data_IF_599239326264
#
_entry.id   IF_599239326264
#
_cell.length_a   1.000
_cell.length_b   1.000
_cell.length_c   1.000
_cell.angle_alpha   90.00
_cell.angle_beta   90.00
_cell.angle_gamma   90.00
#
_symmetry.space_group_name_H-M   'P 1'
#
loop_
_entity.id
_entity.type
_entity.pdbx_description
1 polymer ?
#
# COMPACT_ATOMS: atom_id res chain seq x y z
N UNK A 1 2.97 27.59 10.66
CA UNK A 1 2.42 26.11 10.92
C UNK A 1 1.05 25.65 11.01
N UNK A 2 0.54 26.68 11.97
CA UNK A 2 -1.09 26.72 12.27
C UNK A 2 -1.97 27.20 11.34
N UNK A 3 -1.43 27.83 10.29
CA UNK A 3 -2.45 29.12 9.24
C UNK A 3 -2.22 27.88 8.26
N UNK A 4 -1.06 26.97 7.74
CA UNK A 4 -1.14 25.93 6.54
C UNK A 4 -2.03 25.29 6.53
N UNK A 5 -2.14 24.58 8.04
CA UNK A 5 -3.21 23.57 8.33
C UNK A 5 -4.32 23.91 7.82
N UNK A 6 -4.97 25.31 8.07
CA UNK A 6 -6.34 25.41 8.17
C UNK A 6 -6.67 25.68 6.57
N UNK A 7 -5.67 26.21 6.04
CA UNK A 7 -5.80 26.20 4.43
C UNK A 7 -6.09 25.03 3.55
N UNK A 8 -5.23 23.76 4.28
CA UNK A 8 -5.53 22.93 3.62
C UNK A 8 -7.07 22.28 3.84
N UNK A 9 -7.38 22.20 4.97
CA UNK A 9 -8.39 21.92 5.18
C UNK A 9 -9.60 22.67 4.60
N UNK A 10 -9.29 24.19 4.14
CA UNK A 10 -9.76 24.71 2.93
C UNK A 10 -10.39 24.43 1.85
N UNK A 11 -8.86 24.16 1.51
CA UNK A 11 -8.93 23.14 0.39
C UNK A 11 -9.44 21.67 -0.21
N UNK A 12 -9.55 21.31 0.82
CA UNK A 12 -10.30 19.70 1.08
C UNK A 12 -11.94 20.29 0.87
N UNK A 13 -12.40 21.09 2.03
CA UNK A 13 -13.69 21.68 2.08
C UNK A 13 -13.78 22.09 0.27
N UNK A 14 -12.91 22.73 -0.13
CA UNK A 14 -13.87 23.26 -1.71
C UNK A 14 -13.41 22.06 -2.71
N UNK A 15 -12.56 21.09 -2.31
CA UNK A 15 -12.17 20.27 -3.16
C UNK A 15 -13.70 19.04 -2.95
N UNK A 16 -13.77 18.52 -1.87
CA UNK A 16 -14.72 17.54 -1.58
C UNK A 16 -16.83 18.29 -2.01
N UNK A 17 -16.51 19.81 -2.21
CA UNK A 17 -17.53 20.26 -2.65
C UNK A 17 -17.66 20.37 -4.12
N UNK A 18 -16.22 20.35 -4.96
CA UNK A 18 -16.30 20.26 -6.65
C UNK A 18 -16.67 19.00 -6.64
N UNK A 19 -16.18 17.29 -5.87
CA UNK A 19 -16.61 16.22 -5.96
C UNK A 19 -18.45 16.49 -6.17
N UNK A 20 -18.71 17.14 -4.81
CA UNK A 20 -20.34 17.41 -4.57
C UNK A 20 -20.97 17.78 -5.91
N UNK A 21 -20.50 18.67 -6.59
CA UNK A 21 -20.98 18.98 -7.73
C UNK A 21 -20.59 18.23 -9.03
N UNK A 22 -19.89 17.75 -8.99
CA UNK A 22 -19.53 16.62 -10.31
C UNK A 22 -20.70 15.64 -10.06
N UNK A 23 -20.76 15.27 -8.97
CA UNK A 23 -21.65 14.01 -8.26
C UNK A 23 -23.30 14.36 -8.38
N UNK A 24 -23.65 15.54 -8.18
CA UNK A 24 -25.05 16.31 -8.39
C UNK A 24 -25.44 16.36 -10.40
N UNK A 25 -24.23 16.54 -10.73
CA UNK A 25 -24.05 16.63 -12.24
C UNK A 25 -24.51 15.30 -13.04
N UNK A 26 -24.14 14.48 -12.32
CA UNK A 26 -24.04 13.11 -12.82
C UNK A 26 -25.92 12.44 -12.47
N UNK A 27 -26.27 12.73 -11.41
CA UNK A 27 -27.36 11.84 -10.91
C UNK A 27 -28.51 12.83 -11.13
N UNK A 28 -29.21 13.04 -12.49
CA UNK A 28 -30.56 13.84 -12.44
C UNK A 28 -31.95 13.05 -11.70
N UNK A 29 -31.38 11.99 -11.47
CA UNK A 29 -32.51 11.08 -10.64
C UNK A 29 -32.22 10.74 -9.13
N UNK A 30 -31.09 10.63 -8.67
CA UNK A 30 -30.79 10.03 -6.85
C UNK A 30 -29.88 11.16 -6.32
N UNK A 31 -30.26 12.45 -6.34
CA UNK A 31 -29.53 13.76 -6.06
C UNK A 31 -29.42 13.72 -4.01
N UNK A 32 -30.40 13.23 -3.70
CA UNK A 32 -30.49 13.01 -2.35
C UNK A 32 -29.43 11.74 -1.65
N UNK A 33 -29.69 10.52 -2.51
CA UNK A 33 -28.64 9.70 -1.94
C UNK A 33 -27.44 10.42 -2.53
N UNK A 34 -27.06 10.77 -3.53
CA UNK A 34 -25.62 11.21 -3.67
C UNK A 34 -25.17 12.12 -2.68
N UNK A 35 -25.98 13.14 -2.27
CA UNK A 35 -26.15 13.94 -0.92
C UNK A 35 -25.55 12.85 0.12
N UNK A 36 -26.31 12.20 0.57
CA UNK A 36 -25.92 11.31 2.19
C UNK A 36 -24.82 10.87 1.97
N UNK A 37 -23.98 10.13 0.35
CA UNK A 37 -23.30 9.70 0.88
C UNK A 37 -21.67 10.17 0.59
N UNK A 38 -21.93 11.74 0.35
CA UNK A 38 -21.04 12.98 0.21
C UNK A 38 -21.03 13.64 1.90
N UNK A 39 -22.26 13.67 2.27
CA UNK A 39 -21.81 14.13 3.69
C UNK A 39 -21.70 13.26 4.79
N UNK A 40 -21.71 11.29 4.54
CA UNK A 40 -21.27 10.71 4.99
C UNK A 40 -19.71 10.37 5.17
N UNK A 41 -19.10 10.59 3.71
CA UNK A 41 -17.40 11.00 3.20
C UNK A 41 -16.95 12.08 4.11
N UNK A 42 -17.66 12.78 3.84
CA UNK A 42 -16.85 14.39 4.82
C UNK A 42 -17.03 14.16 6.46
N UNK A 43 -18.03 13.84 6.63
CA UNK A 43 -18.08 13.84 8.18
C UNK A 43 -17.10 12.39 8.78
N UNK A 44 -16.85 11.58 8.19
CA UNK A 44 -16.45 10.42 8.63
C UNK A 44 -14.67 10.79 8.48
N UNK A 45 -14.18 11.99 7.15
CA UNK A 45 -12.75 11.84 7.36
C UNK A 45 -12.56 13.34 8.35
N UNK A 46 -13.63 14.41 8.35
CA UNK A 46 -13.50 15.15 9.49
C UNK A 46 -13.17 14.57 10.90
N UNK A 47 -13.90 13.75 11.32
CA UNK A 47 -13.94 13.12 12.65
C UNK A 47 -12.58 12.31 12.84
N UNK A 48 -12.08 11.83 12.14
CA UNK A 48 -11.12 10.62 11.88
C UNK A 48 -9.75 12.03 11.91
N UNK A 49 -9.34 12.96 11.40
CA UNK A 49 -9.04 13.88 11.25
C UNK A 49 -8.64 14.96 12.91
N UNK A 50 -10.17 15.25 12.74
CA UNK A 50 -9.87 15.62 14.64
C UNK A 50 -9.47 14.95 15.47
N UNK A 51 -9.97 13.56 15.78
CA UNK A 51 -9.54 12.37 16.43
C UNK A 51 -7.80 12.75 16.20
N UNK A 52 -7.11 12.50 15.01
CA UNK A 52 -5.74 12.51 14.76
C UNK A 52 -5.19 14.00 14.83
N UNK A 53 -5.49 14.67 15.63
CA UNK A 53 -5.39 16.20 15.60
C UNK A 53 -5.02 15.88 17.24
N UNK A 54 -6.20 16.14 18.08
CA UNK A 54 -6.79 15.70 19.05
C UNK A 54 -5.72 15.10 20.19
N UNK A 55 -5.77 13.75 19.54
CA UNK A 55 -4.63 12.66 19.69
C UNK A 55 -2.59 13.10 19.52
N UNK A 56 -2.48 13.61 18.77
CA UNK A 56 -1.55 13.79 18.35
C UNK A 56 -0.78 12.90 17.41
N UNK A 57 -1.66 12.23 16.68
CA UNK A 57 -1.29 11.09 15.88
C UNK A 57 -0.85 11.13 14.85
N UNK A 58 -0.86 12.16 13.86
CA UNK A 58 -0.48 12.70 13.04
C UNK A 58 0.29 14.09 13.26
N UNK A 59 1.26 13.72 13.20
CA UNK A 59 2.82 14.32 13.03
C UNK A 59 2.72 15.52 11.86
N UNK A 60 2.50 14.96 10.84
CA UNK A 60 2.51 15.74 9.83
C UNK A 60 1.19 15.38 8.69
N UNK A 61 0.07 16.10 9.54
CA UNK A 61 -1.28 16.57 8.82
C UNK A 61 -1.24 16.65 7.29
N UNK A 62 -0.28 16.45 6.55
CA UNK A 62 -0.54 16.60 4.99
C UNK A 62 -0.34 15.29 4.31
N UNK A 63 0.37 14.37 5.47
CA UNK A 63 0.17 12.93 4.91
C UNK A 63 -0.87 11.84 4.86
N UNK A 64 -2.06 12.37 6.05
CA UNK A 64 -3.00 12.37 5.92
C UNK A 64 -3.89 12.55 5.03
N UNK A 65 -4.28 13.79 4.80
CA UNK A 65 -4.85 14.75 3.55
C UNK A 65 -4.73 14.42 2.74
N UNK A 66 -3.45 13.68 1.81
CA UNK A 66 -3.25 13.30 0.28
C UNK A 66 -3.93 12.19 0.07
N UNK A 67 -4.04 10.82 0.89
CA UNK A 67 -4.33 9.64 0.30
C UNK A 67 -6.05 10.31 0.96
N UNK A 68 -6.59 11.06 1.59
CA UNK A 68 -8.14 11.57 1.71
C UNK A 68 -8.62 11.87 0.09
N UNK A 69 -7.84 13.06 -0.14
CA UNK A 69 -8.18 13.48 -1.31
C UNK A 69 -8.68 12.59 -2.52
N UNK A 70 -7.37 11.55 -2.91
CA UNK A 70 -7.25 10.83 -3.89
C UNK A 70 -8.77 9.50 -3.69
N UNK A 71 -8.67 9.18 -2.59
CA UNK A 71 -10.05 8.44 -1.85
C UNK A 71 -11.22 9.14 -2.43
N UNK A 72 -11.30 10.41 -2.61
CA UNK A 72 -12.87 11.13 -2.67
C UNK A 72 -12.53 11.22 -4.14
N UNK A 73 -11.44 11.68 -4.73
CA UNK A 73 -11.27 11.34 -6.45
C UNK A 73 -11.79 9.95 -6.99
N UNK A 74 -11.48 8.82 -6.51
CA UNK A 74 -12.00 7.68 -6.73
C UNK A 74 -12.99 7.40 -6.63
N UNK A 75 -13.72 7.59 -5.42
CA UNK A 75 -15.22 7.40 -5.30
C UNK A 75 -15.92 8.37 -6.09
N UNK A 76 -15.62 9.34 -6.55
CA UNK A 76 -16.31 9.94 -7.38
C UNK A 76 -16.45 9.40 -9.29
N UNK A 77 -15.18 8.87 -9.49
CA UNK A 77 -14.91 8.30 -10.63
C UNK A 77 -15.73 6.73 -10.47
N UNK A 78 -15.66 6.05 -9.20
CA UNK A 78 -16.45 4.82 -9.17
C UNK A 78 -18.03 5.18 -9.20
N UNK A 79 -18.54 6.16 -8.79
CA UNK A 79 -19.99 6.27 -9.10
C UNK A 79 -20.25 6.89 -10.07
N UNK A 80 -19.21 7.83 -11.23
CA UNK A 80 -19.13 8.09 -12.11
C UNK A 80 -19.75 7.21 -13.82
N UNK A 81 -19.16 5.95 -13.36
CA UNK A 81 -18.48 4.58 -13.99
C UNK A 81 -19.84 3.59 -13.90
N UNK A 82 -20.52 3.90 -12.51
CA UNK A 82 -21.70 2.87 -12.27
C UNK A 82 -23.08 3.32 -12.68
N UNK A 83 -23.10 4.73 -12.30
CA UNK A 83 -24.60 5.52 -12.90
C UNK A 83 -24.91 4.86 -14.55
N UNK A 84 -23.68 4.74 -15.44
CA UNK A 84 -23.70 4.36 -16.47
C UNK A 84 -24.42 2.94 -16.71
N UNK A 85 -24.23 2.23 -15.80
CA UNK A 85 -24.28 0.81 -15.39
C UNK A 85 -25.19 0.04 -14.85
N UNK A 86 -26.59 0.13 -15.52
CA UNK A 86 -28.25 -0.23 -14.95
C UNK A 86 -28.72 -0.41 -13.66
N UNK A 87 -29.95 -0.18 -13.11
CA UNK A 87 -30.57 0.08 -12.22
C UNK A 87 -29.97 -1.28 -10.83
N UNK A 88 -29.95 -0.79 -9.86
CA UNK A 88 -29.48 -1.58 -8.71
C UNK A 88 -28.09 -1.99 -8.07
N UNK A 89 -27.09 -1.99 -9.19
CA UNK A 89 -25.78 -2.56 -8.77
C UNK A 89 -24.93 -1.30 -7.85
N UNK A 90 -25.49 0.18 -8.22
CA UNK A 90 -24.98 1.20 -7.51
C UNK A 90 -25.14 1.19 -6.28
N UNK A 91 -26.18 0.83 -5.26
CA UNK A 91 -26.19 0.99 -3.88
C UNK A 91 -25.62 0.01 -3.43
N UNK A 92 -25.25 -1.34 -3.99
CA UNK A 92 -24.66 -2.15 -3.26
C UNK A 92 -22.90 -1.98 -2.94
N UNK A 93 -22.53 -1.17 -4.47
CA UNK A 93 -20.97 -1.21 -4.66
C UNK A 93 -20.59 0.55 -3.37
N UNK A 94 -21.54 1.29 -3.90
CA UNK A 94 -21.39 2.21 -2.62
C UNK A 94 -21.10 2.12 -1.45
N UNK A 95 -22.24 1.65 -1.16
CA UNK A 95 -22.41 1.15 0.63
C UNK A 95 -20.88 0.44 0.55
N UNK A 96 -20.61 -0.32 0.29
CA UNK A 96 -19.08 -1.52 0.50
C UNK A 96 -17.87 -0.38 0.42
N UNK A 97 -17.63 0.21 -0.65
CA UNK A 97 -17.12 0.97 -0.20
C UNK A 97 -16.57 2.23 0.58
N UNK A 98 -17.84 2.73 1.08
CA UNK A 98 -18.33 3.39 2.30
C UNK A 98 -17.67 2.62 3.15
N UNK A 99 -18.33 1.31 3.62
CA UNK A 99 -17.62 0.76 4.75
C UNK A 99 -16.28 0.20 4.88
N UNK A 100 -15.41 -0.18 3.55
CA UNK A 100 -14.53 0.33 3.21
C UNK A 100 -13.34 1.14 4.34
N UNK A 101 -13.82 2.59 3.46
CA UNK A 101 -13.45 3.44 3.87
C UNK A 101 -13.32 3.93 5.24
N UNK A 102 -14.45 3.40 6.23
CA UNK A 102 -14.63 3.38 7.54
C UNK A 102 -13.52 2.61 7.93
N UNK A 103 -13.67 1.01 7.71
CA UNK A 103 -12.56 0.30 8.14
C UNK A 103 -11.32 0.97 8.17
N UNK A 104 -10.73 1.84 7.00
CA UNK A 104 -9.30 2.63 6.66
C UNK A 104 -9.05 3.56 7.74
N UNK A 105 -10.33 4.49 8.04
CA UNK A 105 -10.07 5.58 9.36
C UNK A 105 -9.72 5.19 10.56
N UNK A 106 -10.23 4.27 10.58
CA UNK A 106 -10.45 3.15 11.81
C UNK A 106 -8.79 2.59 11.73
N UNK A 107 -8.25 1.86 11.11
CA UNK A 107 -7.03 1.23 10.85
C UNK A 107 -5.89 1.90 10.90
N UNK A 108 -6.15 3.28 10.46
CA UNK A 108 -5.15 4.06 10.20
C UNK A 108 -5.11 4.79 11.70
N UNK A 109 -5.89 5.13 12.33
CA UNK A 109 -6.12 5.88 13.82
C UNK A 109 -5.60 4.73 15.10
N UNK A 110 -5.85 3.43 14.59
CA UNK A 110 -5.37 2.21 15.13
C UNK A 110 -4.22 2.47 15.16
N UNK A 111 -3.81 1.98 14.13
CA UNK A 111 -2.22 2.02 13.65
C UNK A 111 -1.04 3.18 13.98
N UNK A 112 -1.59 4.54 13.58
CA UNK A 112 -1.46 5.73 14.31
C UNK A 112 -0.95 6.08 15.62
N UNK A 113 -2.24 5.38 16.19
CA UNK A 113 -1.97 5.06 18.06
C UNK A 113 -0.83 4.25 18.95
N UNK A 114 -0.95 2.83 17.89
CA UNK A 114 0.42 2.02 18.44
C UNK A 114 1.67 2.51 17.69
N UNK A 115 2.31 3.21 16.48
CA UNK A 115 2.96 3.39 16.60
C UNK A 115 3.61 4.75 17.64
N UNK A 116 2.77 5.62 17.86
CA UNK A 116 2.78 6.77 18.74
C UNK A 116 3.26 6.45 20.11
N UNK A 117 3.43 5.72 20.19
CA UNK A 117 4.26 5.33 21.81
C UNK A 117 5.24 4.19 21.20
N UNK A 118 5.52 3.47 20.51
CA UNK A 118 6.23 2.50 20.11
C UNK A 118 7.57 3.49 19.47
N UNK A 119 8.75 2.43 20.35
CA UNK A 119 9.70 3.03 19.11
C UNK A 119 9.92 1.86 18.09
N UNK A 120 10.09 2.58 16.78
CA UNK A 120 10.21 1.81 15.63
C UNK A 120 11.02 1.01 15.19
N UNK A 121 12.32 1.34 15.87
CA UNK A 121 13.39 0.42 15.71
C UNK A 121 13.33 -0.79 16.10
N UNK A 122 12.47 -0.99 17.29
CA UNK A 122 12.23 -2.25 17.56
C UNK A 122 11.93 -3.55 16.76
N UNK A 123 10.55 -2.58 15.93
CA UNK A 123 10.07 -3.46 14.39
C UNK A 123 11.85 -4.46 13.69
N UNK A 124 12.52 -3.57 13.55
CA UNK A 124 13.85 -3.80 13.03
C UNK A 124 14.59 -5.43 13.02
N UNK A 125 14.46 -5.29 14.64
CA UNK A 125 14.95 -6.57 15.53
C UNK A 125 14.28 -7.96 14.85
N UNK A 126 12.95 -7.62 14.53
CA UNK A 126 12.04 -8.60 14.24
C UNK A 126 12.07 -8.72 12.31
N UNK A 127 12.96 -8.68 11.56
CA UNK A 127 12.87 -8.36 10.85
C UNK A 127 12.78 -9.72 10.01
N UNK A 128 13.19 -10.70 10.30
CA UNK A 128 13.02 -12.45 9.72
C UNK A 128 11.59 -12.84 10.58
N UNK A 129 11.10 -12.26 11.74
CA UNK A 129 9.97 -12.86 12.07
C UNK A 129 8.84 -12.04 10.91
N UNK A 130 8.86 -10.66 10.40
CA UNK A 130 8.54 -10.63 9.21
C UNK A 130 8.84 -11.07 7.99
N UNK A 131 9.85 -11.68 7.85
CA UNK A 131 9.79 -12.14 6.04
C UNK A 131 9.50 -13.75 6.30
N UNK A 132 9.44 -14.61 7.50
CA UNK A 132 8.37 -15.82 7.81
C UNK A 132 7.24 -15.62 7.99
N UNK A 133 6.65 -14.23 8.38
CA UNK A 133 5.00 -14.32 7.63
C UNK A 133 4.38 -13.82 6.80
N UNK A 134 5.01 -13.24 6.02
CA UNK A 134 5.32 -12.92 4.63
C UNK A 134 5.06 -14.15 4.14
N UNK A 135 6.04 -14.68 3.87
CA UNK A 135 6.22 -16.13 3.24
C UNK A 135 5.29 -17.16 3.62
N UNK A 136 4.96 -17.43 4.84
CA UNK A 136 3.94 -17.82 4.96
C UNK A 136 2.23 -17.69 4.89
N UNK A 137 2.22 -16.01 4.39
CA UNK A 137 0.93 -15.94 4.10
C UNK A 137 0.57 -15.87 2.36
N UNK A 138 2.11 -15.65 1.76
CA UNK A 138 1.85 -15.74 0.42
C UNK A 138 2.00 -17.45 0.33
N UNK A 139 2.02 -18.31 0.81
CA UNK A 139 2.51 -19.52 0.78
C UNK A 139 1.09 -19.94 0.80
N UNK A 140 0.16 -19.70 2.16
CA UNK A 140 -0.83 -20.12 1.83
C UNK A 140 -2.12 -19.78 1.06
N UNK A 141 -1.82 -19.18 0.23
CA UNK A 141 -2.61 -18.84 -1.32
C UNK A 141 -2.46 -20.16 -2.10
N UNK A 142 -1.47 -20.84 -1.92
CA UNK A 142 -1.15 -21.46 -2.51
C UNK A 142 -2.20 -22.83 -2.75
N UNK A 143 -2.36 -23.73 -1.73
CA UNK A 143 -2.96 -24.31 -1.63
C UNK A 143 -4.89 -23.43 -1.30
N UNK A 144 -4.95 -22.60 -0.45
CA UNK A 144 -6.43 -22.55 0.01
C UNK A 144 -7.05 -21.17 -1.17
N UNK A 145 -5.69 -20.62 -2.04
CA UNK A 145 -6.33 -19.39 -2.88
C UNK A 145 -7.57 -19.69 -3.96
N UNK A 146 -8.24 -18.74 -4.25
CA UNK A 146 -8.93 -18.47 -5.40
C UNK A 146 -8.94 -18.01 -6.54
N UNK A 147 -9.21 -18.13 -7.81
CA UNK A 147 -8.94 -17.91 -8.96
C UNK A 147 -9.62 -16.62 -9.51
N UNK A 148 -9.22 -15.67 -9.18
CA UNK A 148 -9.70 -14.15 -9.54
C UNK A 148 -9.04 -13.38 -11.00
N UNK A 149 -9.49 -13.54 -12.08
CA UNK A 149 -8.86 -12.85 -12.72
C UNK A 149 -7.22 -13.44 -13.42
N UNK A 150 -7.39 -14.64 -13.27
CA UNK A 150 -6.13 -15.70 -13.95
C UNK A 150 -4.99 -15.84 -12.75
N UNK A 151 -5.06 -15.06 -11.65
CA UNK A 151 -4.42 -15.04 -10.60
C UNK A 151 -5.07 -15.77 -9.29
N UNK A 152 -4.22 -16.39 -8.80
CA UNK A 152 -4.41 -17.33 -7.55
C UNK A 152 -3.83 -16.92 -6.28
N UNK A 153 -4.55 -15.67 -5.63
CA UNK A 153 -3.34 -14.50 -4.88
C UNK A 153 -5.01 -14.30 -3.78
N UNK A 154 -5.89 -14.59 -3.89
CA UNK A 154 -7.40 -14.36 -2.77
C UNK A 154 -7.78 -15.60 -1.94
N UNK A 155 -7.86 -14.92 -0.83
CA UNK A 155 -8.75 -15.77 0.08
C UNK A 155 -10.30 -15.56 0.28
N UNK A 156 -11.08 -16.38 -0.33
CA UNK A 156 -12.47 -15.91 0.21
C UNK A 156 -13.00 -16.96 1.71
N UNK A 157 -13.65 -15.65 2.38
CA UNK A 157 -13.87 -16.18 3.76
C UNK A 157 -16.04 -15.97 3.71
N UNK A 158 -16.79 -16.94 3.04
CA UNK A 158 -18.08 -16.27 2.85
C UNK A 158 -18.01 -15.22 1.80
N UNK A 159 -18.72 -14.01 2.34
CA UNK A 159 -18.94 -12.69 1.88
C UNK A 159 -17.12 -11.74 1.60
N UNK A 160 -16.64 -12.04 2.67
CA UNK A 160 -15.28 -11.13 2.73
C UNK A 160 -14.01 -11.98 1.85
N UNK A 161 -12.96 -10.96 1.02
CA UNK A 161 -12.41 -11.54 0.57
C UNK A 161 -11.42 -11.09 0.75
N UNK A 162 -10.42 -11.51 0.67
CA UNK A 162 -8.75 -10.72 1.35
C UNK A 162 -7.66 -11.17 0.85
N UNK A 163 -6.58 -10.17 0.24
CA UNK A 163 -5.90 -10.62 -1.12
C UNK A 163 -4.66 -10.53 0.13
N UNK A 164 -3.71 -11.67 0.56
CA UNK A 164 -2.66 -11.77 1.32
C UNK A 164 -1.43 -11.02 1.42
N UNK A 165 -1.16 -10.69 -0.33
CA UNK A 165 -0.51 -9.97 -0.92
C UNK A 165 -0.51 -8.53 -0.30
N UNK A 166 -1.33 -8.17 -0.02
CA UNK A 166 -1.50 -6.25 0.47
C UNK A 166 -0.91 -6.41 1.98
N UNK A 167 -0.75 -7.09 2.51
CA UNK A 167 -0.26 -7.18 3.97
C UNK A 167 0.90 -7.92 4.11
N UNK A 168 1.67 -8.54 2.91
CA UNK A 168 3.01 -8.91 2.85
C UNK A 168 3.68 -7.34 2.65
N UNK A 169 3.05 -7.15 1.09
CA UNK A 169 3.79 -5.77 1.16
C UNK A 169 4.43 -5.10 2.03
N UNK A 170 4.01 -4.55 2.91
CA UNK A 170 4.15 -4.15 4.23
C UNK A 170 5.50 -4.92 5.21
N UNK A 171 4.86 -6.47 5.25
CA UNK A 171 6.20 -7.26 5.87
C UNK A 171 7.15 -7.29 5.37
N UNK A 172 7.46 -7.28 4.40
CA UNK A 172 8.76 -7.24 2.84
C UNK A 172 9.30 -5.98 3.12
N UNK A 173 8.75 -4.64 3.61
CA UNK A 173 8.71 -3.91 3.24
C UNK A 173 9.60 -3.54 4.74
N UNK A 174 9.40 -3.88 5.92
CA UNK A 174 9.77 -4.07 7.26
C UNK A 174 11.04 -5.35 7.30
N UNK A 175 10.99 -5.97 6.56
CA UNK A 175 11.95 -6.90 6.70
C UNK A 175 13.43 -6.63 6.30
N UNK A 176 13.17 -5.49 4.60
CA UNK A 176 13.73 -5.72 4.18
C UNK A 176 14.53 -3.67 4.52
N UNK A 177 14.05 -3.42 5.12
CA UNK A 177 14.56 -1.88 5.63
C UNK A 177 15.17 -2.28 6.69
N UNK A 178 14.47 -3.25 7.94
CA UNK A 178 15.59 -4.02 9.15
C UNK A 178 16.50 -4.50 8.68
N UNK A 179 16.63 -5.54 7.87
CA UNK A 179 17.94 -6.37 7.16
C UNK A 179 19.19 -5.34 6.28
N UNK A 180 18.84 -4.02 5.88
CA UNK A 180 19.19 -3.43 4.64
C UNK A 180 20.02 -2.01 6.01
N UNK A 181 19.66 -1.88 7.08
CA UNK A 181 19.37 -1.09 8.14
C UNK A 181 20.76 -1.95 9.40
N UNK A 182 21.16 -2.97 8.98
CA UNK A 182 22.28 -3.88 9.72
C UNK A 182 23.42 -4.11 8.88
N UNK A 183 23.18 -4.13 7.34
CA UNK A 183 23.89 -5.13 6.54
C UNK A 183 23.94 -3.79 5.20
N UNK A 184 23.64 -2.84 5.35
CA UNK A 184 23.51 -2.28 4.04
C UNK A 184 24.66 -1.46 3.78
N UNK A 185 25.67 -0.82 5.01
CA UNK A 185 26.96 -0.37 4.43
C UNK A 185 27.62 -1.55 3.74
N UNK A 186 27.67 -2.76 3.98
CA UNK A 186 28.34 -3.93 2.43
C UNK A 186 27.97 -3.52 1.01
N UNK A 187 26.40 -2.71 1.01
CA UNK A 187 26.33 -2.34 -0.66
C UNK A 187 26.81 -1.06 -0.61
N UNK A 188 27.28 -0.20 0.28
CA UNK A 188 27.88 0.85 -0.18
C UNK A 188 29.35 0.64 -0.44
N UNK A 189 29.88 -0.20 0.14
CA UNK A 189 32.03 -0.39 0.27
C UNK A 189 31.98 -1.38 -0.59
N UNK A 190 30.84 -1.63 -1.62
CA UNK A 190 31.46 -2.67 -2.86
C UNK A 190 32.21 -1.97 -3.90
N UNK A 191 33.08 -1.66 -3.72
CA UNK A 191 34.26 -0.67 -5.14
C UNK A 191 33.90 -1.64 -5.94
N UNK A 192 34.66 -1.38 -7.30
CA UNK A 192 34.21 -1.86 -8.31
C UNK A 192 35.44 -2.61 -8.96
N UNK A 193 36.72 -2.53 -7.55
CA UNK A 193 37.90 -3.00 -8.11
C UNK A 193 38.58 -4.38 -6.99
N UNK A 194 37.63 -4.47 -6.61
CA UNK A 194 37.98 -5.80 -5.72
C UNK A 194 37.30 -7.39 -6.21
N UNK A 195 38.32 -8.22 -7.16
CA UNK A 195 37.43 -9.35 -7.62
C UNK A 195 37.57 -10.51 -7.08
N UNK A 196 38.51 -10.23 -5.84
CA UNK A 196 38.22 -11.42 -4.71
C UNK A 196 37.93 -11.11 -3.35
N UNK A 197 36.99 -10.04 -3.21
CA UNK A 197 36.10 -10.22 -2.13
C UNK A 197 34.40 -10.29 -2.55
N UNK A 198 33.93 -10.59 -3.61
CA UNK A 198 33.01 -10.91 -3.43
C UNK A 198 31.74 -11.57 -2.74
N UNK A 199 32.36 -12.97 -2.85
CA UNK A 199 32.44 -13.98 -1.18
C UNK A 199 31.18 -13.57 -0.12
N UNK A 200 32.21 -12.44 0.68
CA UNK A 200 31.89 -11.68 2.15
C UNK A 200 30.32 -10.96 1.62
N UNK A 201 30.10 -10.18 0.75
CA UNK A 201 29.26 -9.52 0.28
C UNK A 201 28.16 -10.33 -0.23
N UNK A 202 28.45 -11.11 -1.05
CA UNK A 202 27.38 -12.31 -1.14
C UNK A 202 26.76 -13.27 -0.02
N UNK A 203 27.75 -13.08 0.92
CA UNK A 203 27.12 -14.23 2.25
C UNK A 203 26.12 -13.16 3.18
N UNK A 204 26.55 -11.64 3.24
CA UNK A 204 25.43 -10.82 4.13
C UNK A 204 24.57 -10.76 3.14
N UNK A 205 24.21 -10.57 1.47
CA UNK A 205 23.08 -10.55 1.07
C UNK A 205 22.03 -11.61 0.62
N UNK A 206 22.89 -12.83 0.74
CA UNK A 206 22.33 -13.87 1.05
C UNK A 206 20.92 -13.85 1.13
N UNK A 207 20.31 -14.20 2.95
CA UNK A 207 19.38 -13.95 3.27
C UNK A 207 18.24 -12.98 2.96
N UNK A 208 18.90 -12.00 2.34
CA UNK A 208 18.13 -10.45 1.45
C UNK A 208 17.42 -11.28 0.25
N UNK A 209 18.46 -11.84 -0.70
CA UNK A 209 18.13 -12.55 -1.99
C UNK A 209 17.68 -13.50 -1.89
N UNK A 210 17.43 -14.44 -1.02
CA UNK A 210 16.60 -15.70 -0.82
C UNK A 210 15.37 -15.68 -0.30
N UNK A 211 15.23 -14.69 0.47
CA UNK A 211 13.86 -14.20 0.89
C UNK A 211 13.06 -13.65 -0.09
N UNK A 212 13.77 -12.35 -1.60
CA UNK A 212 12.99 -11.87 -2.14
C UNK A 212 13.02 -12.90 -3.22
N UNK A 213 13.61 -13.55 -3.75
CA UNK A 213 13.70 -14.45 -5.13
C UNK A 213 12.29 -15.68 -4.66
N UNK A 214 12.51 -16.48 -3.33
CA UNK A 214 11.35 -17.27 -2.70
C UNK A 214 10.28 -16.37 -2.81
N UNK A 215 9.94 -15.14 -2.56
CA UNK A 215 8.57 -14.26 -2.60
C UNK A 215 7.91 -13.97 -3.94
N UNK A 216 9.37 -13.80 -4.78
CA UNK A 216 9.15 -13.66 -6.16
C UNK A 216 8.52 -14.99 -6.83
N UNK A 217 8.71 -15.81 -6.60
CA UNK A 217 8.78 -17.10 -7.10
C UNK A 217 7.46 -17.78 -6.79
N UNK A 218 6.67 -17.26 -5.80
CA UNK A 218 5.17 -17.71 -4.68
C UNK A 218 4.48 -16.82 -5.80
N UNK A 219 5.00 -15.77 -6.22
CA UNK A 219 3.98 -14.76 -6.55
C UNK A 219 3.48 -15.15 -8.29
N UNK A 220 4.69 -15.58 -8.46
CA UNK A 220 4.73 -16.34 -10.64
C UNK A 220 3.97 -17.72 -10.10
N UNK A 221 4.14 -18.67 -9.24
CA UNK A 221 3.05 -19.54 -9.04
C UNK A 221 1.93 -19.29 -8.77
N UNK A 222 1.53 -17.92 -8.19
CA UNK A 222 0.27 -17.91 -7.95
C UNK A 222 -0.69 -17.39 -9.09
N UNK A 223 0.86 -16.89 -10.30
CA UNK A 223 0.30 -16.14 -11.55
C UNK A 223 -0.34 -14.67 -11.12
N UNK A 224 0.42 -13.78 -10.13
CA UNK A 224 0.15 -12.73 -10.25
C UNK A 224 1.30 -11.03 -10.20
N UNK A 225 1.52 -11.38 -11.27
CA UNK A 225 2.11 -10.59 -12.13
C UNK A 225 2.36 -9.17 -12.02
N UNK A 226 1.67 -8.37 -11.76
CA UNK A 226 1.13 -7.31 -10.89
C UNK A 226 1.77 -6.61 -10.07
N UNK A 227 1.57 -7.91 -9.14
CA UNK A 227 2.36 -8.07 -7.05
C UNK A 227 3.52 -8.19 -7.65
N UNK A 228 3.80 -9.41 -8.40
CA UNK A 228 4.92 -9.69 -8.42
C UNK A 228 6.03 -8.38 -8.77
N UNK A 229 5.87 -7.61 -9.73
CA UNK A 229 6.33 -6.40 -10.31
C UNK A 229 6.51 -5.41 -9.53
N UNK A 230 5.86 -4.95 -8.70
CA UNK A 230 5.35 -4.10 -7.43
C UNK A 230 6.20 -4.47 -6.42
N UNK A 231 6.79 -5.72 -5.86
CA UNK A 231 7.43 -6.19 -4.81
C UNK A 231 8.86 -5.81 -5.47
N UNK A 232 9.03 -6.19 -7.03
CA UNK A 232 10.47 -6.05 -7.30
C UNK A 232 10.97 -4.92 -7.33
N UNK A 233 9.64 -3.56 -7.79
CA UNK A 233 9.70 -2.13 -7.61
C UNK A 233 10.27 -1.75 -6.24
N UNK A 234 10.13 -2.54 -5.42
CA UNK A 234 9.86 -1.68 -3.87
C UNK A 234 11.32 -2.58 -3.45
N UNK A 235 11.80 -3.60 -3.91
CA UNK A 235 13.43 -3.62 -3.54
C UNK A 235 14.05 -3.04 -4.10
N UNK A 236 13.86 -2.83 -5.61
CA UNK A 236 15.48 -1.52 -6.08
C UNK A 236 15.28 -0.40 -5.90
N UNK A 237 14.29 -0.24 -4.83
CA UNK A 237 13.85 1.68 -4.98
C UNK A 237 14.73 1.57 -3.33
N UNK A 238 14.17 0.43 -2.20
CA UNK A 238 15.29 0.24 -1.17
C UNK A 238 16.96 -0.04 -1.35
N UNK A 239 16.71 -0.52 -2.21
CA UNK A 239 18.69 -1.34 -2.28
C UNK A 239 19.35 0.30 -2.92
N UNK A 240 18.64 1.03 -3.82
CA UNK A 240 18.97 2.51 -4.19
C UNK A 240 19.13 3.80 -3.02
N UNK A 241 18.37 3.42 -2.23
CA UNK A 241 17.91 3.86 -1.15
C UNK A 241 19.70 3.95 -0.20
N UNK A 242 19.78 2.88 0.01
CA UNK A 242 21.10 2.31 0.85
C UNK A 242 21.92 2.53 0.05
N UNK A 243 22.56 2.01 -1.32
CA UNK A 243 23.81 2.05 -1.64
C UNK A 243 23.84 3.05 -2.06
N UNK A 244 23.25 3.96 -2.94
CA UNK A 244 23.35 5.20 -3.59
C UNK A 244 23.54 5.11 -4.97
N UNK A 245 23.87 3.97 -5.54
CA UNK A 245 23.96 3.53 -7.04
C UNK A 245 22.79 2.89 -7.91
N UNK A 246 22.53 4.17 -9.03
CA UNK A 246 21.66 3.63 -9.81
C UNK A 246 21.77 2.86 -10.78
N UNK A 247 23.50 2.01 -10.88
CA UNK A 247 23.37 0.68 -11.54
C UNK A 247 22.44 -0.14 -11.25
N UNK A 248 22.10 -0.76 -9.90
CA UNK A 248 21.54 -1.53 -9.44
C UNK A 248 20.19 -1.66 -10.02
N UNK A 249 19.15 -0.48 -9.78
CA UNK A 249 17.96 -0.12 -10.83
C UNK A 249 18.11 -0.08 -12.02
N UNK A 250 18.74 -0.06 -12.72
CA UNK A 250 18.93 -0.04 -14.37
C UNK A 250 18.85 -2.09 -14.19
N UNK A 251 20.23 -2.71 -13.63
CA UNK A 251 20.47 -4.03 -13.85
C UNK A 251 19.01 -4.95 -13.50
N UNK A 252 18.50 -4.44 -12.64
CA UNK A 252 17.11 -5.00 -12.11
C UNK A 252 16.15 -4.81 -12.86
N UNK A 253 16.28 -3.67 -13.83
CA UNK A 253 15.07 -3.31 -14.68
C UNK A 253 15.22 -4.02 -15.70
N UNK A 254 16.32 -4.23 -16.40
CA UNK A 254 16.68 -5.36 -17.42
C UNK A 254 16.06 -6.95 -16.95
N UNK A 255 16.34 -7.05 -15.88
CA UNK A 255 16.08 -8.29 -15.21
C UNK A 255 14.68 -8.53 -15.27
N UNK A 256 13.87 -7.42 -14.70
CA UNK A 256 12.21 -7.53 -14.83
C UNK A 256 11.87 -7.63 -15.86
N UNK A 257 12.38 -6.92 -16.93
CA UNK A 257 12.12 -6.77 -18.90
C UNK A 257 12.20 -8.00 -19.35
N UNK A 258 13.38 -8.52 -19.03
CA UNK A 258 13.23 -10.10 -19.56
C UNK A 258 12.39 -11.13 -18.87
N UNK A 259 12.13 -10.85 -17.70
CA UNK A 259 11.57 -11.81 -16.95
C UNK A 259 10.16 -11.59 -17.64
N UNK A 260 9.69 -10.69 -18.04
CA UNK A 260 8.35 -10.25 -18.72
C UNK A 260 8.47 -10.65 -19.79
N UNK A 261 9.14 -10.83 -20.94
CA UNK A 261 9.42 -11.47 -22.17
C UNK A 261 8.99 -12.79 -22.14
N UNK A 262 9.93 -13.49 -21.40
CA UNK A 262 9.86 -15.31 -21.41
C UNK A 262 8.37 -15.59 -20.51
#
# INVERSE_FOLDING_TARGET
MKSANKMFFLLICLFTLGLFLAFATVGKGKLLLTLFFWVAYVFLVTVAFLIGRKFELFPEPILFIIPVFLSGLGLTELYALQMKQTNGIYEDVAFRQMAWLAASMITVLAVSALTRKHNYEKLARYKYIWAILGMVLLGLTIPFGQSFGGARSWLSFGSLTIQPSEFVKILIVLFLAGYLSEYGQYLKNAHPKWWIRPFKALWYLGPLLFVWIMALLLLVFQRDLGTAVLYFGVFLALIYLVSGRFSYVVAGGLVAAVGAVI
#
